data_IF_210226828432
#
_entry.id   IF_210226828432
#
_cell.length_a   1.000
_cell.length_b   1.000
_cell.length_c   1.000
_cell.angle_alpha   90.00
_cell.angle_beta   90.00
_cell.angle_gamma   90.00
#
_symmetry.space_group_name_H-M   'P 1'
#
loop_
_entity.id
_entity.type
_entity.pdbx_description
1 polymer ?
#
# COMPACT_ATOMS: atom_id res chain seq x y z
N UNK A 1 -1.44 1.46 24.60
CA UNK A 1 -0.49 2.43 23.92
C UNK A 1 -1.36 1.68 22.61
N UNK A 2 -0.89 3.03 21.76
CA UNK A 2 -1.86 2.76 20.49
C UNK A 2 -0.40 3.22 19.33
N UNK A 3 0.04 1.93 18.59
CA UNK A 3 0.70 1.87 17.18
C UNK A 3 -0.04 2.55 15.99
N UNK A 4 0.86 3.57 15.27
CA UNK A 4 -0.06 3.83 14.26
C UNK A 4 1.03 3.85 12.91
N UNK A 5 0.68 2.30 12.45
CA UNK A 5 1.32 2.55 11.22
C UNK A 5 1.50 3.33 10.42
N UNK A 6 0.38 3.80 9.96
CA UNK A 6 -0.52 5.14 8.77
C UNK A 6 0.82 5.90 9.44
N UNK A 7 0.74 7.15 10.47
CA UNK A 7 1.90 8.22 10.77
C UNK A 7 3.60 7.46 10.96
N UNK A 8 3.62 6.46 10.95
CA UNK A 8 5.12 5.98 11.09
C UNK A 8 5.50 5.72 9.57
N UNK A 9 4.72 5.35 8.33
CA UNK A 9 4.96 5.16 7.21
C UNK A 9 5.08 6.69 6.62
N UNK A 10 4.68 7.66 7.53
CA UNK A 10 4.52 9.04 7.16
C UNK A 10 5.35 9.94 7.91
N UNK A 11 6.58 9.51 8.57
CA UNK A 11 7.57 10.03 9.78
C UNK A 11 8.39 10.98 8.39
N UNK A 12 8.09 12.24 8.95
CA UNK A 12 9.57 13.26 8.34
C UNK A 12 10.30 12.88 7.92
N UNK A 13 10.81 12.26 9.78
CA UNK A 13 12.18 12.17 9.82
C UNK A 13 12.81 10.79 9.22
N UNK A 14 12.33 10.21 8.53
CA UNK A 14 12.27 8.87 8.02
C UNK A 14 12.54 9.07 6.66
N UNK A 15 11.44 9.38 6.20
CA UNK A 15 10.76 9.41 4.88
C UNK A 15 10.83 10.83 4.18
N UNK A 16 11.68 10.92 3.35
CA UNK A 16 11.41 12.21 2.28
C UNK A 16 10.16 12.44 1.52
N UNK A 17 9.53 13.57 1.79
CA UNK A 17 7.85 13.71 0.97
C UNK A 17 7.22 12.68 1.31
N UNK A 18 6.40 12.85 2.65
CA UNK A 18 6.35 11.23 3.10
C UNK A 18 4.77 11.32 2.55
N UNK A 19 4.20 12.47 2.54
CA UNK A 19 2.84 12.23 1.79
C UNK A 19 2.93 11.99 0.25
N UNK A 20 4.09 11.94 -0.43
CA UNK A 20 3.90 11.57 -1.45
C UNK A 20 4.00 10.67 -2.47
N UNK A 21 3.25 9.85 -3.07
CA UNK A 21 3.21 8.08 -3.20
C UNK A 21 4.31 8.37 -4.62
N UNK A 22 5.63 7.33 -4.13
CA UNK A 22 6.79 7.07 -4.89
C UNK A 22 6.88 5.81 -5.25
N UNK A 23 6.43 5.17 -6.09
CA UNK A 23 6.90 3.67 -6.26
C UNK A 23 8.57 3.07 -6.55
N UNK A 24 9.23 4.40 -6.71
CA UNK A 24 10.71 4.16 -6.96
C UNK A 24 11.04 4.54 -5.42
N UNK A 25 10.71 4.52 -4.52
CA UNK A 25 10.71 5.17 -3.24
C UNK A 25 12.20 3.83 -2.69
N UNK A 26 13.58 4.25 -2.72
CA UNK A 26 14.54 3.40 -1.97
C UNK A 26 15.49 4.41 -1.13
N UNK A 27 16.33 4.37 0.02
CA UNK A 27 15.20 3.43 0.62
C UNK A 27 13.79 2.90 1.30
N UNK A 28 13.32 2.56 1.32
CA UNK A 28 11.36 2.32 1.85
C UNK A 28 11.47 1.66 3.07
N UNK A 29 11.88 1.98 4.35
CA UNK A 29 11.64 1.45 5.98
C UNK A 29 10.22 1.75 5.95
N UNK A 30 9.54 1.54 5.14
CA UNK A 30 7.83 1.25 5.57
C UNK A 30 7.67 0.14 6.79
N UNK A 31 7.00 0.19 7.96
CA UNK A 31 6.02 -0.60 8.89
C UNK A 31 5.23 -1.21 8.48
N UNK A 32 4.49 -1.62 6.95
CA UNK A 32 3.70 -2.30 6.70
C UNK A 32 3.48 -3.81 7.03
N UNK A 33 4.46 -4.31 7.60
CA UNK A 33 4.74 -5.99 8.17
C UNK A 33 4.95 -5.93 9.15
N UNK A 34 5.27 -4.64 10.05
CA UNK A 34 5.11 -4.49 11.33
C UNK A 34 7.30 -4.57 11.28
N UNK A 35 7.45 -5.08 12.77
CA UNK A 35 8.68 -5.21 13.12
C UNK A 35 9.38 -5.89 13.66
N UNK A 36 10.76 -6.53 14.39
CA UNK A 36 11.15 -7.44 15.46
C UNK A 36 10.97 -8.99 15.52
N UNK A 37 10.03 -9.25 16.56
CA UNK A 37 10.28 -10.85 16.87
C UNK A 37 8.41 -11.16 15.57
N UNK A 38 7.78 -10.15 15.33
CA UNK A 38 6.51 -10.20 14.77
C UNK A 38 6.45 -9.87 14.17
N UNK A 39 7.63 -9.67 13.30
CA UNK A 39 7.49 -9.64 11.52
C UNK A 39 6.76 -10.16 10.87
N UNK A 40 5.74 -9.81 9.94
CA UNK A 40 4.68 -10.50 8.96
C UNK A 40 5.16 -11.68 8.79
N UNK A 41 4.87 -12.90 9.11
CA UNK A 41 5.47 -14.09 8.31
C UNK A 41 5.50 -14.46 7.09
N UNK A 42 4.12 -13.60 5.96
CA UNK A 42 3.74 -13.53 4.89
C UNK A 42 4.06 -12.54 4.46
N UNK A 43 4.89 -12.04 4.83
CA UNK A 43 5.44 -10.18 4.18
C UNK A 43 5.86 -11.10 2.42
N UNK A 44 7.15 -11.78 2.56
CA UNK A 44 7.37 -12.41 1.20
C UNK A 44 6.87 -12.94 0.64
N UNK A 45 5.16 -13.88 1.20
CA UNK A 45 4.52 -14.68 0.27
C UNK A 45 3.44 -13.05 -0.56
N UNK A 46 3.05 -12.41 0.36
CA UNK A 46 2.93 -11.02 0.10
C UNK A 46 2.99 -10.03 -0.77
N UNK A 47 4.67 -9.75 -1.04
CA UNK A 47 5.37 -9.06 -1.84
C UNK A 47 5.72 -9.81 -3.32
N UNK A 48 5.82 -11.40 -3.23
CA UNK A 48 5.47 -12.51 -4.33
C UNK A 48 4.12 -12.32 -5.03
N UNK A 49 2.89 -12.51 -4.41
CA UNK A 49 1.71 -12.09 -5.22
C UNK A 49 1.36 -10.87 -5.50
N UNK A 50 1.92 -9.40 -4.75
CA UNK A 50 1.54 -8.02 -5.97
C UNK A 50 2.55 -8.08 -6.51
N UNK A 51 3.57 -8.84 -6.79
CA UNK A 51 4.91 -8.56 -7.81
C UNK A 51 4.31 -9.69 -9.14
N UNK A 52 3.43 -10.43 -8.75
CA UNK A 52 3.05 -11.53 -9.98
C UNK A 52 1.46 -10.81 -10.47
N UNK A 53 0.66 -10.43 -9.83
CA UNK A 53 -1.09 -9.53 -9.97
C UNK A 53 -0.10 -8.50 -11.38
N UNK A 54 1.04 -7.32 -10.64
CA UNK A 54 0.72 -6.15 -11.22
C UNK A 54 1.92 -6.69 -12.38
N UNK A 55 2.73 -7.59 -12.61
CA UNK A 55 3.59 -7.88 -13.77
C UNK A 55 2.78 -8.13 -14.68
N UNK A 56 1.65 -8.31 -14.38
CA UNK A 56 0.88 -9.11 -15.47
C UNK A 56 -0.42 -7.85 -16.06
N UNK A 57 -1.06 -7.36 -14.83
CA UNK A 57 -1.92 -5.96 -15.11
C UNK A 57 -1.33 -4.93 -15.42
N UNK A 58 0.05 -4.29 -15.11
CA UNK A 58 0.27 -3.18 -15.88
C UNK A 58 0.96 -3.50 -17.40
N UNK A 59 1.01 -4.29 -17.32
CA UNK A 59 1.29 -3.91 -19.21
C UNK A 59 0.37 -3.84 -20.30
N UNK A 60 -0.65 -4.31 -19.45
CA UNK A 60 -2.09 -4.00 -20.49
C UNK A 60 -3.01 -3.23 -20.35
N UNK A 61 -2.93 -2.55 -19.41
CA UNK A 61 -3.14 -1.46 -18.42
C UNK A 61 -2.93 -0.21 -19.23
N UNK A 62 -4.29 0.11 -20.17
CA UNK A 62 -3.96 1.28 -20.86
C UNK A 62 -4.55 2.89 -20.02
N UNK A 63 -5.21 2.60 -19.00
CA UNK A 63 -5.76 3.82 -18.35
C UNK A 63 -6.52 2.72 -17.22
N UNK A 64 -6.39 3.74 -15.96
CA UNK A 64 -7.11 3.58 -14.84
C UNK A 64 -7.30 5.33 -14.22
N UNK A 65 -8.76 5.06 -13.66
CA UNK A 65 -8.99 5.91 -12.87
C UNK A 65 -9.76 6.06 -11.85
N UNK A 66 -10.30 6.71 -10.58
CA UNK A 66 -11.03 6.30 -9.69
C UNK A 66 -12.95 6.61 -10.57
N UNK A 67 -13.39 6.05 -10.20
CA UNK A 67 -15.08 6.40 -10.77
C UNK A 67 -15.66 5.83 -9.71
N UNK A 68 -15.35 7.13 -8.38
CA UNK A 68 -16.16 7.29 -6.94
C UNK A 68 -15.14 7.72 -6.07
N UNK A 69 -15.76 7.73 -5.03
CA UNK A 69 -14.93 8.56 -3.82
C UNK A 69 -14.27 7.18 -2.74
N UNK A 70 -13.19 6.19 -2.82
CA UNK A 70 -13.14 5.80 -1.68
C UNK A 70 -13.55 5.64 -0.36
N UNK A 71 -13.99 4.81 -0.11
CA UNK A 71 -14.64 4.66 1.41
C UNK A 71 -13.34 3.51 2.20
N UNK A 72 -13.19 3.97 3.68
CA UNK A 72 -12.02 3.50 4.38
C UNK A 72 -13.19 2.24 5.41
N UNK A 73 -12.08 1.24 6.08
CA UNK A 73 -12.58 0.54 7.24
C UNK A 73 -12.71 1.43 8.37
N UNK A 74 -13.64 1.47 9.31
CA UNK A 74 -13.50 1.97 10.31
C UNK A 74 -13.13 1.12 11.50
N UNK A 75 -11.97 0.89 11.66
CA UNK A 75 -11.11 -0.28 12.53
C UNK A 75 -9.45 0.19 13.25
N UNK A 76 -9.76 -0.11 14.25
CA UNK A 76 -8.24 -0.26 14.76
C UNK A 76 -7.30 -1.76 14.95
N UNK A 77 -8.31 -2.69 13.75
CA UNK A 77 -7.22 -3.32 14.06
C UNK A 77 -6.70 -3.71 12.58
N UNK A 78 -7.34 -4.33 11.48
CA UNK A 78 -6.98 -4.24 10.34
C UNK A 78 -7.96 -3.23 9.28
N UNK A 79 -6.90 -2.15 9.10
CA UNK A 79 -7.61 -1.24 8.28
C UNK A 79 -7.64 -0.61 6.54
N UNK A 80 -7.95 -0.27 6.01
CA UNK A 80 -7.56 -0.48 4.37
C UNK A 80 -9.31 0.25 3.86
N UNK A 81 -8.92 0.39 2.12
CA UNK A 81 -9.60 0.26 1.67
C UNK A 81 -11.48 -0.43 1.86
N UNK A 82 -12.33 -0.02 2.26
CA UNK A 82 -13.63 -0.59 2.04
C UNK A 82 -13.85 -1.15 0.64
N UNK A 83 -13.99 0.27 0.33
CA UNK A 83 -14.52 0.21 -1.57
C UNK A 83 -13.64 1.04 -1.80
N UNK A 84 -13.12 0.92 -3.33
CA UNK A 84 -12.14 1.47 -4.42
C UNK A 84 -12.58 1.83 -5.39
N UNK A 85 -13.76 2.41 -5.80
CA UNK A 85 -14.15 2.38 -6.90
C UNK A 85 -13.20 2.53 -7.94
N UNK A 86 -13.21 1.80 -9.15
CA UNK A 86 -12.03 2.21 -10.77
C UNK A 86 -12.71 2.12 -11.96
N UNK A 87 -12.32 2.99 -12.63
CA UNK A 87 -12.58 2.39 -14.16
C UNK A 87 -11.37 2.29 -15.08
N UNK A 88 -11.24 1.17 -15.58
CA UNK A 88 -9.91 1.03 -15.90
C UNK A 88 -10.51 0.45 -17.61
N UNK A 89 -9.43 0.39 -18.71
CA UNK A 89 -9.32 -0.23 -20.04
C UNK A 89 -7.92 -0.77 -19.90
N UNK A 90 -8.25 -2.46 -20.47
CA UNK A 90 -6.87 -3.11 -20.84
C UNK A 90 -7.01 -3.17 -22.26
N UNK A 91 -5.48 -3.77 -22.69
CA UNK A 91 -5.35 -3.94 -24.17
C UNK A 91 -5.61 -5.16 -24.25
#
# INVERSE_FOLDING_TARGET
MLLSFPAANRDKDVFDLPETFDAGRDPNRHLAFGFGGHFCLGAQLARLEAKALFSELIPRLESVELAGPPSYMETLFVGGPKHLPIRFELS
#
